data_IF_600235618497
#
_entry.id   IF_600235618497
#
_cell.length_a   1.000
_cell.length_b   1.000
_cell.length_c   1.000
_cell.angle_alpha   90.00
_cell.angle_beta   90.00
_cell.angle_gamma   90.00
#
_symmetry.space_group_name_H-M   'P 1'
#
loop_
_entity.id
_entity.type
_entity.pdbx_description
1 polymer ?
#
# COMPACT_ATOMS: atom_id res chain seq x y z
N UNK A 1 26.49 -4.26 -18.54
CA UNK A 1 26.43 -3.84 -19.65
C UNK A 1 24.18 -4.27 -19.51
N UNK A 2 23.38 -3.59 -19.36
CA UNK A 2 21.94 -3.85 -19.49
C UNK A 2 21.74 -4.23 -21.13
N UNK A 3 20.67 -5.27 -21.47
CA UNK A 3 20.48 -6.04 -22.30
C UNK A 3 19.42 -4.86 -22.62
N UNK A 4 18.86 -4.60 -23.95
CA UNK A 4 17.71 -3.62 -24.47
C UNK A 4 16.37 -4.59 -23.98
N UNK A 5 16.37 -5.83 -23.83
CA UNK A 5 15.43 -6.59 -23.24
C UNK A 5 15.31 -6.66 -22.04
N UNK A 6 16.32 -6.01 -21.08
CA UNK A 6 15.87 -6.07 -19.78
C UNK A 6 15.37 -4.89 -19.44
N UNK A 7 15.57 -3.81 -19.41
CA UNK A 7 15.37 -2.61 -19.71
C UNK A 7 13.70 -2.35 -20.30
N UNK A 8 13.42 -3.13 -21.64
CA UNK A 8 11.76 -3.52 -21.77
C UNK A 8 11.15 -4.24 -20.89
N UNK A 9 12.22 -5.06 -20.01
CA UNK A 9 11.01 -6.07 -19.07
C UNK A 9 10.63 -5.13 -17.57
N UNK A 10 11.77 -4.65 -17.46
CA UNK A 10 11.82 -3.90 -15.94
C UNK A 10 10.65 -2.52 -16.63
N UNK A 11 10.41 -1.89 -17.29
CA UNK A 11 9.83 -0.70 -17.85
C UNK A 11 8.33 -1.24 -17.70
N UNK A 12 8.26 -2.46 -18.08
CA UNK A 12 6.59 -3.39 -17.65
C UNK A 12 5.94 -3.45 -16.43
N UNK A 13 7.15 -3.68 -15.62
CA UNK A 13 6.72 -3.67 -13.97
C UNK A 13 6.87 -2.49 -12.93
N UNK A 14 7.40 -1.41 -13.95
CA UNK A 14 7.31 0.09 -13.48
C UNK A 14 5.80 0.01 -13.61
N UNK A 15 5.51 0.31 -14.90
CA UNK A 15 4.18 0.52 -15.35
C UNK A 15 3.00 -0.01 -14.67
N UNK A 16 3.41 -1.84 -14.52
CA UNK A 16 2.04 -2.21 -13.50
C UNK A 16 2.13 -1.38 -12.00
N UNK A 17 3.33 -0.95 -11.54
CA UNK A 17 3.26 -0.61 -9.69
C UNK A 17 2.39 1.26 -10.57
N UNK A 18 2.93 1.56 -11.39
CA UNK A 18 2.09 2.98 -11.47
C UNK A 18 0.40 2.88 -11.24
N UNK A 19 0.48 1.72 -12.62
CA UNK A 19 -0.93 1.33 -12.91
C UNK A 19 -1.70 0.88 -11.22
N UNK A 20 -1.04 0.22 -10.18
CA UNK A 20 -1.45 0.21 -8.46
C UNK A 20 -1.62 1.34 -8.29
N UNK A 21 -0.86 2.40 -8.26
CA UNK A 21 -0.45 4.14 -7.50
C UNK A 21 -2.00 4.58 -7.74
N UNK A 22 -1.89 4.61 -9.49
CA UNK A 22 -2.98 5.41 -9.90
C UNK A 22 -4.34 4.76 -9.75
N UNK A 23 -4.47 3.28 -9.35
CA UNK A 23 -5.52 2.44 -8.71
C UNK A 23 -6.09 2.60 -7.22
N UNK A 24 -5.23 3.20 -6.46
CA UNK A 24 -5.31 4.22 -5.06
C UNK A 24 -6.33 5.55 -5.15
N UNK A 25 -5.48 5.88 -6.13
CA UNK A 25 -5.79 7.69 -6.76
C UNK A 25 -7.31 7.48 -7.12
N UNK A 26 -7.95 6.53 -7.70
CA UNK A 26 -9.43 6.21 -8.75
C UNK A 26 -10.14 6.50 -7.01
N UNK A 27 -9.97 6.30 -5.85
CA UNK A 27 -10.75 7.06 -4.49
C UNK A 27 -11.19 9.04 -4.96
N UNK A 28 -10.21 9.07 -5.01
CA UNK A 28 -10.35 10.97 -5.18
C UNK A 28 -11.14 11.27 -6.41
N UNK A 29 -11.14 10.05 -7.64
CA UNK A 29 -12.17 10.65 -8.54
C UNK A 29 -13.61 10.24 -8.21
N UNK A 30 -13.73 8.97 -7.52
CA UNK A 30 -14.83 8.82 -7.07
C UNK A 30 -15.22 9.79 -6.09
N UNK A 31 -14.74 10.28 -5.09
CA UNK A 31 -14.80 11.44 -4.03
C UNK A 31 -15.51 12.77 -4.71
N UNK A 32 -14.94 12.90 -5.82
CA UNK A 32 -15.34 14.47 -6.94
C UNK A 32 -16.85 13.81 -7.27
N UNK A 33 -17.46 12.52 -7.85
CA UNK A 33 -18.24 12.34 -8.10
C UNK A 33 -19.25 12.40 -7.62
N UNK A 34 -19.21 11.48 -6.04
CA UNK A 34 -20.08 12.02 -5.04
C UNK A 34 -20.26 12.99 -4.53
N UNK A 35 -19.07 14.06 -4.54
CA UNK A 35 -19.61 14.97 -3.91
C UNK A 35 -20.45 15.54 -4.67
N UNK A 36 -20.90 15.76 -6.44
CA UNK A 36 -21.83 16.12 -7.31
C UNK A 36 -22.89 15.58 -7.00
N UNK A 37 -22.99 14.43 -6.52
CA UNK A 37 -24.65 13.55 -6.28
C UNK A 37 -25.16 13.97 -5.00
N UNK A 38 -23.83 14.23 -3.89
CA UNK A 38 -24.60 14.34 -2.42
C UNK A 38 -24.85 16.17 -2.35
N UNK A 39 -24.11 16.30 -2.91
CA UNK A 39 -23.80 18.31 -2.63
C UNK A 39 -22.82 18.49 -1.29
N UNK A 40 -22.44 17.65 -1.01
CA UNK A 40 -21.56 17.67 0.35
C UNK A 40 -20.41 16.89 -0.33
N UNK A 41 -19.12 17.51 0.84
CA UNK A 41 -17.62 16.90 0.17
C UNK A 41 -17.50 15.95 1.55
N UNK A 42 -16.61 14.81 1.47
CA UNK A 42 -16.11 13.61 1.94
C UNK A 42 -16.37 14.20 3.50
N UNK A 43 -15.87 14.95 4.02
CA UNK A 43 -15.66 15.20 5.41
C UNK A 43 -17.20 15.30 5.76
N UNK A 44 -17.58 15.86 4.88
CA UNK A 44 -19.52 16.08 5.14
C UNK A 44 -20.35 14.66 5.27
N UNK A 45 -19.78 13.72 5.18
CA UNK A 45 -20.67 12.74 4.49
C UNK A 45 -21.24 12.11 5.68
N UNK A 46 -22.40 11.72 5.69
CA UNK A 46 -23.65 10.79 6.57
C UNK A 46 -22.77 9.80 6.86
N UNK A 47 -23.52 8.58 7.70
CA UNK A 47 -22.60 7.46 8.15
C UNK A 47 -23.20 6.44 6.87
N UNK A 48 -24.24 6.83 6.50
CA UNK A 48 -24.76 6.14 5.68
C UNK A 48 -23.91 6.13 3.99
N UNK A 49 -23.48 7.56 3.44
CA UNK A 49 -22.45 7.84 2.46
C UNK A 49 -21.71 7.35 2.70
N UNK A 50 -20.81 7.62 3.50
CA UNK A 50 -19.35 7.21 3.97
C UNK A 50 -19.54 5.54 3.82
N UNK A 51 -20.18 4.84 4.37
CA UNK A 51 -20.37 3.58 3.94
C UNK A 51 -20.14 2.94 2.83
N UNK A 52 -21.47 3.75 2.28
CA UNK A 52 -21.59 3.73 0.47
C UNK A 52 -20.00 3.42 -0.23
N UNK A 53 -19.11 4.97 0.03
CA UNK A 53 -18.13 5.54 -0.38
C UNK A 53 -17.15 4.56 -0.15
N UNK A 54 -16.83 3.98 1.04
CA UNK A 54 -15.61 2.57 1.07
C UNK A 54 -16.51 1.58 0.30
N UNK A 55 -17.61 0.80 0.74
CA UNK A 55 -17.95 -0.12 -0.47
C UNK A 55 -17.50 -0.34 -1.61
N UNK A 56 -17.55 1.41 -2.51
CA UNK A 56 -17.49 1.66 -3.83
C UNK A 56 -16.00 1.55 -3.97
N UNK A 57 -15.29 2.24 -2.56
CA UNK A 57 -13.64 2.14 -3.18
C UNK A 57 -13.23 0.79 -3.08
N UNK A 58 -13.67 -0.25 -2.23
CA UNK A 58 -13.15 -1.40 -2.41
C UNK A 58 -13.22 -2.67 -3.39
N UNK A 59 -14.73 -1.86 -3.99
CA UNK A 59 -14.89 -2.56 -5.56
C UNK A 59 -14.06 -2.52 -6.35
N UNK A 60 -13.68 -1.26 -6.32
CA UNK A 60 -12.68 -0.69 -7.58
C UNK A 60 -11.33 -0.86 -6.96
N UNK A 61 -11.08 -1.13 -5.72
CA UNK A 61 -9.34 -1.96 -5.42
C UNK A 61 -9.42 -2.52 -5.92
N UNK A 62 -10.14 -3.78 -5.33
CA UNK A 62 -9.77 -4.99 -5.74
C UNK A 62 -10.72 -5.38 -6.93
N UNK A 63 -11.27 -4.58 -7.80
CA UNK A 63 -10.94 -4.68 -8.99
C UNK A 63 -9.57 -4.72 -9.95
N UNK A 64 -9.10 -3.98 -9.88
CA UNK A 64 -7.87 -2.90 -9.70
C UNK A 64 -6.59 -3.93 -9.76
N UNK A 65 -6.94 -4.97 -8.33
CA UNK A 65 -5.59 -5.48 -7.72
C UNK A 65 -5.87 -6.95 -8.59
N UNK A 66 -7.02 -7.34 -8.81
CA UNK A 66 -6.98 -8.92 -9.65
C UNK A 66 -6.87 -8.67 -10.70
N UNK A 67 -6.99 -7.67 -11.64
CA UNK A 67 -6.58 -6.88 -12.72
C UNK A 67 -5.27 -7.14 -12.96
N UNK A 68 -4.31 -6.63 -12.08
CA UNK A 68 -2.91 -6.09 -12.15
C UNK A 68 -2.06 -7.73 -12.12
N UNK A 69 -3.03 -8.56 -10.70
CA UNK A 69 -2.68 -9.62 -10.59
C UNK A 69 -2.44 -10.49 -11.53
N UNK A 70 -3.58 -10.23 -12.33
CA UNK A 70 -3.96 -11.27 -13.78
C UNK A 70 -3.25 -11.63 -14.54
N UNK A 71 -3.07 -9.69 -14.96
CA UNK A 71 -1.59 -9.25 -15.97
C UNK A 71 -0.39 -9.76 -15.77
N UNK A 72 -0.04 -9.80 -14.42
CA UNK A 72 1.43 -10.41 -14.24
C UNK A 72 1.15 -11.64 -14.31
N UNK A 73 0.54 -12.46 -14.07
CA UNK A 73 0.47 -14.11 -14.23
C UNK A 73 0.77 -14.24 -15.96
N UNK A 74 -0.58 -13.91 -16.31
CA UNK A 74 -0.76 -14.61 -18.02
C UNK A 74 -0.40 -13.61 -19.14
N UNK A 75 0.31 -12.77 -19.11
CA UNK A 75 0.91 -11.65 -19.57
C UNK A 75 2.51 -11.56 -19.47
N UNK A 76 2.89 -11.51 -18.42
CA UNK A 76 4.74 -11.58 -17.93
C UNK A 76 4.57 -12.72 -17.11
N UNK A 77 3.99 -13.66 -17.32
CA UNK A 77 4.95 -15.22 -16.41
C UNK A 77 5.44 -14.18 -14.96
N UNK A 78 4.65 -13.77 -14.27
CA UNK A 78 4.95 -13.49 -13.24
C UNK A 78 4.05 -13.35 -12.02
N UNK A 79 4.20 -14.90 -11.37
CA UNK A 79 2.94 -15.18 -10.17
C UNK A 79 3.86 -14.87 -9.13
N UNK A 80 2.95 -13.69 -8.10
CA UNK A 80 3.44 -13.09 -7.24
C UNK A 80 2.83 -14.26 -5.92
N UNK A 81 2.22 -14.81 -6.27
CA UNK A 81 1.62 -16.01 -5.60
C UNK A 81 3.00 -17.20 -5.28
N UNK A 82 3.62 -17.54 -6.16
CA UNK A 82 4.76 -18.32 -6.34
C UNK A 82 6.00 -18.52 -5.33
N UNK A 83 5.85 -17.40 -5.09
CA UNK A 83 6.89 -16.98 -3.31
C UNK A 83 6.16 -17.30 -1.99
N UNK A 84 6.19 -19.16 -1.53
CA UNK A 84 6.04 -19.45 -0.24
C UNK A 84 7.46 -19.70 0.94
N UNK A 85 8.06 -19.56 0.82
CA UNK A 85 9.18 -19.97 1.33
C UNK A 85 9.08 -19.39 2.99
N UNK A 86 9.21 -20.14 4.05
CA UNK A 86 9.04 -19.80 5.37
C UNK A 86 9.73 -18.43 5.91
N UNK A 87 9.55 -17.93 6.63
CA UNK A 87 10.46 -16.66 7.34
C UNK A 87 11.06 -17.57 8.38
N UNK A 88 12.38 -17.31 8.16
CA UNK A 88 13.43 -17.65 9.26
C UNK A 88 12.96 -16.44 10.58
N UNK A 89 13.34 -17.16 11.54
CA UNK A 89 13.47 -16.53 12.88
C UNK A 89 14.13 -15.31 13.08
N UNK A 90 15.36 -15.23 12.69
CA UNK A 90 16.15 -13.87 12.46
C UNK A 90 15.23 -12.97 11.35
N UNK A 91 14.51 -13.13 10.29
CA UNK A 91 13.78 -12.18 9.54
C UNK A 91 12.55 -12.16 10.09
N UNK A 92 11.74 -12.93 11.09
CA UNK A 92 10.85 -12.62 11.85
C UNK A 92 11.01 -11.94 12.99
N UNK A 93 12.26 -11.52 13.89
CA UNK A 93 12.87 -10.56 14.66
C UNK A 93 12.90 -9.51 14.41
N UNK A 94 13.62 -9.05 12.83
CA UNK A 94 13.60 -8.07 12.22
C UNK A 94 12.18 -7.08 11.79
N UNK A 95 11.34 -8.04 11.40
CA UNK A 95 10.09 -7.52 10.92
C UNK A 95 9.01 -7.55 12.27
N UNK A 96 9.29 -7.68 13.48
CA UNK A 96 9.05 -7.14 14.30
C UNK A 96 9.10 -6.08 15.40
N UNK A 97 10.78 -5.60 15.14
CA UNK A 97 10.90 -4.93 15.22
C UNK A 97 10.81 -3.78 14.72
N UNK A 98 10.66 -3.79 12.91
CA UNK A 98 9.90 -2.63 12.41
C UNK A 98 8.73 -2.47 12.98
N UNK A 99 8.13 -3.42 12.84
CA UNK A 99 6.32 -2.89 12.99
C UNK A 99 6.37 -2.55 14.17
N UNK A 100 6.81 -3.03 15.81
CA UNK A 100 7.16 -2.15 17.09
C UNK A 100 7.24 -0.47 16.69
N UNK A 101 8.23 -0.39 15.57
CA UNK A 101 8.89 0.87 15.44
C UNK A 101 7.68 1.97 14.89
N UNK A 102 7.23 1.37 13.82
CA UNK A 102 5.79 1.76 12.91
C UNK A 102 4.57 2.03 14.22
N UNK A 103 4.47 1.13 14.99
CA UNK A 103 3.42 1.28 16.03
C UNK A 103 3.52 2.36 17.22
N UNK A 104 4.97 2.62 17.66
CA UNK A 104 5.77 3.44 18.36
C UNK A 104 4.97 5.22 17.65
N UNK A 105 5.32 4.95 16.42
CA UNK A 105 5.72 6.62 15.63
C UNK A 105 4.42 6.78 15.55
N UNK A 106 3.20 5.75 15.05
CA UNK A 106 1.57 5.63 14.50
C UNK A 106 1.64 6.07 16.30
N UNK A 107 1.51 5.83 17.49
CA UNK A 107 0.86 5.55 18.61
C UNK A 107 1.73 7.99 19.19
N UNK A 108 2.38 8.04 18.86
CA UNK A 108 2.70 9.05 18.85
C UNK A 108 1.87 10.39 18.14
N UNK A 109 1.92 9.76 16.79
CA UNK A 109 1.02 10.74 16.01
C UNK A 109 -0.29 10.93 16.00
N UNK A 110 -0.76 9.93 16.46
CA UNK A 110 -2.36 9.70 16.99
C UNK A 110 -2.50 10.30 18.60
N UNK A 111 -1.61 10.65 19.03
CA UNK A 111 -1.12 10.88 20.69
C UNK A 111 -2.62 10.04 21.22
N UNK A 112 -2.14 8.32 21.33
CA UNK A 112 -3.35 7.67 21.50
C UNK A 112 -2.82 6.01 20.56
N UNK A 113 -3.15 4.84 21.17
CA UNK A 113 -3.11 3.53 20.05
C UNK A 113 -4.15 4.04 18.88
N UNK A 114 -3.64 4.19 17.80
CA UNK A 114 -4.54 4.66 17.12
C UNK A 114 -5.57 3.77 16.44
N UNK A 115 -5.87 2.18 17.14
CA UNK A 115 -7.34 1.37 17.04
C UNK A 115 -8.13 2.07 17.96
N UNK A 116 -7.60 2.43 18.97
CA UNK A 116 -8.64 2.54 19.96
C UNK A 116 -9.45 4.11 19.46
N UNK A 117 -8.49 5.23 19.06
CA UNK A 117 -8.90 6.25 19.18
C UNK A 117 -9.97 6.41 17.71
N UNK A 118 -9.38 5.86 16.72
CA UNK A 118 -10.20 5.32 15.19
C UNK A 118 -11.41 4.35 15.76
N UNK A 119 -11.38 3.89 16.81
CA UNK A 119 -12.95 3.17 16.87
C UNK A 119 -13.62 4.16 17.91
N UNK A 120 -13.47 5.09 18.95
CA UNK A 120 -13.56 5.94 19.54
C UNK A 120 -14.83 7.16 18.65
N UNK A 121 -14.06 7.45 17.41
CA UNK A 121 -14.27 8.70 16.34
C UNK A 121 -15.34 7.94 15.15
N UNK A 122 -15.20 6.62 15.20
CA UNK A 122 -16.03 6.05 14.10
C UNK A 122 -17.47 5.35 14.90
N UNK A 123 -17.60 4.75 15.85
CA UNK A 123 -18.33 4.00 16.65
C UNK A 123 -17.72 2.65 15.67
N UNK A 124 -18.79 1.63 16.19
CA UNK A 124 -19.04 -0.12 15.85
C UNK A 124 -19.21 -0.06 14.26
N UNK A 125 -19.95 0.50 13.62
CA UNK A 125 -20.51 0.06 11.84
C UNK A 125 -19.03 0.61 11.23
N UNK A 126 -18.84 2.20 11.49
CA UNK A 126 -17.70 2.25 10.82
C UNK A 126 -16.73 1.66 11.07
N UNK A 127 -16.17 1.74 12.02
CA UNK A 127 -14.70 1.07 12.21
C UNK A 127 -14.68 -0.29 11.53
N UNK A 128 -15.92 -0.99 11.81
CA UNK A 128 -15.59 -2.39 10.81
C UNK A 128 -15.49 -1.92 9.35
N UNK A 129 -16.00 -1.33 8.61
CA UNK A 129 -16.53 -1.06 6.88
C UNK A 129 -14.81 -0.41 6.99
N UNK A 130 -14.32 0.65 7.88
CA UNK A 130 -12.76 1.20 7.63
C UNK A 130 -11.86 0.49 7.65
N UNK A 131 -11.87 -0.88 8.04
CA UNK A 131 -10.93 -1.89 8.54
C UNK A 131 -11.24 -2.66 7.22
N UNK A 132 -12.25 -3.07 6.30
CA UNK A 132 -12.26 -3.53 5.37
C UNK A 132 -11.57 -3.06 4.54
N UNK A 133 -12.02 -1.03 4.51
CA UNK A 133 -10.98 -0.63 3.21
C UNK A 133 -9.72 -0.58 3.40
N UNK A 134 -9.18 -0.72 5.31
CA UNK A 134 -7.90 -0.40 4.58
C UNK A 134 -7.08 -1.86 4.21
N UNK A 135 -8.17 -3.37 4.32
CA UNK A 135 -7.97 -4.27 3.59
C UNK A 135 -7.50 -4.35 2.37
N UNK A 136 -8.15 -3.83 1.65
CA UNK A 136 -7.69 -3.17 0.38
C UNK A 136 -7.33 -2.36 -0.16
N UNK A 137 -6.78 -1.11 0.51
CA UNK A 137 -5.64 -0.30 0.56
C UNK A 137 -4.37 -1.23 0.76
N UNK A 138 -4.26 -1.87 1.57
CA UNK A 138 -2.94 -2.68 1.63
C UNK A 138 -2.88 -3.53 0.48
N UNK A 139 -3.72 -4.32 -0.35
CA UNK A 139 -3.50 -5.14 -1.22
C UNK A 139 -3.01 -4.25 -2.29
N UNK A 140 -3.66 -2.58 -2.57
CA UNK A 140 -2.99 -2.12 -4.01
C UNK A 140 -1.55 -1.67 -3.17
N UNK A 141 -1.34 -1.15 -1.81
CA UNK A 141 0.11 -0.69 -1.81
C UNK A 141 1.16 -1.49 -2.07
N UNK A 142 1.15 -2.76 -1.64
CA UNK A 142 1.87 -4.19 -1.72
C UNK A 142 2.06 -4.51 -3.21
N UNK A 143 0.48 -4.14 -4.03
CA UNK A 143 1.35 -4.58 -5.85
C UNK A 143 2.25 -2.93 -6.00
N UNK A 144 1.91 -2.13 -5.45
CA UNK A 144 2.89 -1.18 -5.90
C UNK A 144 4.54 -1.40 -5.54
N UNK A 145 4.53 -2.44 -4.27
CA UNK A 145 5.86 -2.67 -3.41
C UNK A 145 6.23 -3.46 -4.82
N UNK A 146 5.52 -4.89 -4.53
CA UNK A 146 6.10 -6.11 -5.76
C UNK A 146 6.33 -5.75 -6.99
N UNK A 147 5.63 -4.95 -7.59
CA UNK A 147 5.94 -4.87 -9.29
C UNK A 147 7.25 -3.64 -9.59
N UNK A 148 7.53 -2.56 -8.51
CA UNK A 148 8.59 -1.61 -8.46
C UNK A 148 9.83 -2.19 -8.05
N UNK A 149 9.70 -3.30 -6.79
CA UNK A 149 10.43 -4.78 -6.51
C UNK A 149 11.35 -5.39 -7.67
N UNK A 150 10.65 -5.94 -8.37
CA UNK A 150 10.31 -6.39 -9.45
C UNK A 150 11.38 -5.59 -10.28
N UNK A 151 10.79 -4.42 -11.03
CA UNK A 151 11.46 -3.24 -11.88
C UNK A 151 12.48 -3.27 -11.91
N UNK A 152 12.75 -3.03 -10.59
CA UNK A 152 14.22 -2.03 -10.25
C UNK A 152 15.19 -3.52 -9.52
N UNK A 153 14.96 -4.77 -9.46
CA UNK A 153 15.52 -6.07 -9.48
C UNK A 153 16.52 -6.29 -10.96
N UNK A 154 15.19 -5.84 -12.19
CA UNK A 154 15.82 -6.24 -13.22
C UNK A 154 16.54 -4.95 -13.85
N UNK A 155 16.13 -4.26 -13.44
CA UNK A 155 17.24 -2.84 -14.03
C UNK A 155 18.20 -2.74 -13.50
N UNK A 156 18.73 -2.99 -12.36
CA UNK A 156 19.48 -2.93 -11.52
C UNK A 156 20.86 -4.13 -11.22
N UNK A 157 20.00 -5.32 -10.93
CA UNK A 157 20.25 -6.87 -10.70
C UNK A 157 20.89 -6.28 -8.80
N UNK A 158 20.23 -5.91 -8.37
CA UNK A 158 20.39 -5.76 -6.89
C UNK A 158 19.01 -5.97 -6.32
N UNK A 159 19.00 -7.21 -5.64
CA UNK A 159 17.55 -7.88 -5.01
C UNK A 159 17.39 -7.59 -3.45
N UNK A 160 18.52 -7.75 -3.17
CA UNK A 160 18.52 -6.94 -1.65
C UNK A 160 18.25 -4.84 -1.37
N UNK A 161 18.19 -4.50 -2.36
CA UNK A 161 17.77 -3.14 -2.35
C UNK A 161 16.11 -2.69 -2.47
N UNK A 162 15.42 -1.91 -1.28
CA UNK A 162 13.96 -1.97 -1.80
C UNK A 162 13.47 -1.32 -2.53
N UNK A 163 13.89 -1.67 -3.62
CA UNK A 163 13.36 -0.82 -5.12
C UNK A 163 11.36 -0.38 -4.55
N UNK A 164 10.63 -1.71 -4.22
CA UNK A 164 9.33 -1.17 -3.95
C UNK A 164 9.17 -0.04 -2.51
N UNK A 165 10.08 -0.04 -1.78
CA UNK A 165 9.80 0.87 -0.70
C UNK A 165 9.98 2.26 -1.80
N UNK A 166 11.55 2.68 -1.85
CA UNK A 166 12.28 3.44 -2.54
C UNK A 166 10.49 4.21 -3.13
N UNK A 167 10.18 3.35 -4.16
CA UNK A 167 9.32 3.62 -5.38
C UNK A 167 7.70 4.26 -4.02
N UNK A 168 7.49 3.42 -3.31
CA UNK A 168 6.39 4.23 -2.74
C UNK A 168 6.91 5.30 -2.03
N UNK A 169 8.27 5.38 -1.04
CA UNK A 169 9.08 6.84 -0.86
C UNK A 169 8.19 7.81 -1.74
N UNK A 170 8.76 7.92 -2.77
CA UNK A 170 8.95 8.64 -3.94
C UNK A 170 7.43 9.14 -4.52
N UNK A 171 6.43 8.06 -4.19
CA UNK A 171 5.10 8.19 -4.85
C UNK A 171 4.04 8.73 -3.97
N UNK A 172 3.89 7.80 -2.88
CA UNK A 172 2.89 7.76 -1.90
C UNK A 172 3.54 8.81 -0.61
N UNK A 173 4.66 8.95 -0.35
CA UNK A 173 5.10 10.19 0.45
C UNK A 173 5.31 11.23 -0.21
N UNK A 174 5.77 11.56 -0.92
CA UNK A 174 5.78 13.06 -1.96
C UNK A 174 4.43 13.39 -2.49
N UNK A 175 3.40 12.54 -2.37
CA UNK A 175 1.52 13.12 -3.06
C UNK A 175 1.29 13.58 -1.57
N UNK A 176 1.57 12.56 -0.27
CA UNK A 176 1.45 13.27 1.26
C UNK A 176 1.79 14.98 1.47
N UNK A 177 3.05 14.84 1.19
CA UNK A 177 3.47 15.75 1.28
C UNK A 177 3.05 17.56 0.94
N UNK A 178 2.90 17.35 -0.25
CA UNK A 178 1.50 18.27 -1.35
C UNK A 178 0.22 18.33 -0.79
N UNK A 179 -0.24 17.22 -0.44
CA UNK A 179 -1.89 17.01 -0.61
C UNK A 179 -2.18 17.33 1.16
N UNK A 180 -0.85 16.94 1.91
CA UNK A 180 -1.32 17.84 3.14
C UNK A 180 -0.44 18.95 3.72
N UNK A 181 0.02 19.41 2.36
CA UNK A 181 0.66 20.68 2.90
C UNK A 181 1.50 20.75 3.41
N UNK A 182 2.50 19.63 4.44
CA UNK A 182 3.12 19.76 5.55
C UNK A 182 4.46 18.17 4.77
N UNK A 183 5.43 19.02 4.80
CA UNK A 183 7.07 18.51 5.16
C UNK A 183 7.39 17.37 5.49
N UNK A 184 6.52 17.34 7.20
CA UNK A 184 6.85 16.30 7.99
C UNK A 184 6.01 15.04 8.22
N UNK A 185 5.09 15.14 8.04
CA UNK A 185 3.87 14.08 7.12
C UNK A 185 4.26 13.34 5.82
N UNK A 186 4.98 14.46 4.91
CA UNK A 186 5.31 13.37 3.78
C UNK A 186 6.67 12.94 3.86
N UNK A 187 7.75 13.37 4.69
CA UNK A 187 8.74 12.49 5.03
C UNK A 187 8.36 11.11 6.22
N UNK A 188 7.75 11.61 7.10
CA UNK A 188 7.13 10.38 7.53
C UNK A 188 6.48 9.18 6.88
N UNK A 189 5.39 9.46 5.77
CA UNK A 189 5.06 8.06 5.26
C UNK A 189 6.16 7.88 3.88
N UNK A 190 6.89 9.03 3.60
CA UNK A 190 8.45 8.21 2.79
C UNK A 190 9.06 7.18 3.68
N UNK A 191 9.31 7.56 5.12
CA UNK A 191 9.76 6.65 5.67
C UNK A 191 9.24 5.27 5.74
N UNK A 192 7.62 5.33 5.93
CA UNK A 192 7.23 4.21 6.12
C UNK A 192 7.09 3.20 4.93
N UNK A 193 6.64 3.86 4.12
CA UNK A 193 7.47 2.96 2.07
C UNK A 193 8.73 2.61 2.25
N UNK A 194 9.40 3.05 2.50
CA UNK A 194 11.08 2.29 3.23
C UNK A 194 10.73 0.87 3.91
N UNK A 195 9.92 1.15 5.13
CA UNK A 195 9.96 0.17 6.29
C UNK A 195 8.93 -0.74 5.54
N UNK A 196 8.10 -0.29 4.76
CA UNK A 196 7.38 -1.96 3.51
C UNK A 196 7.70 -2.53 3.07
N UNK A 197 9.21 -1.75 2.03
CA UNK A 197 9.53 -2.18 1.66
C UNK A 197 11.12 -3.42 1.64
N UNK A 198 11.32 -2.88 2.63
CA UNK A 198 12.44 -3.92 3.67
C UNK A 198 11.42 -5.04 4.00
N UNK A 199 10.41 -4.85 4.89
CA UNK A 199 9.83 -5.55 4.97
C UNK A 199 9.08 -6.55 4.28
N UNK A 200 8.78 -6.25 3.28
CA UNK A 200 8.49 -7.11 2.12
C UNK A 200 10.17 -8.31 1.06
N UNK A 201 10.92 -7.58 1.54
CA UNK A 201 12.55 -8.33 1.66
C UNK A 201 12.59 -9.25 2.47
N UNK A 202 12.22 -9.04 3.73
CA UNK A 202 12.45 -9.67 4.89
C UNK A 202 11.37 -10.58 5.23
N UNK A 203 9.95 -10.32 4.34
CA UNK A 203 9.04 -11.49 4.41
C UNK A 203 9.25 -12.76 3.42
N UNK A 204 10.74 -12.48 2.75
CA UNK A 204 11.45 -13.48 1.64
C UNK A 204 9.76 -13.07 -0.33
N UNK A 205 9.86 -12.36 0.00
CA UNK A 205 8.40 -11.68 -1.05
C UNK A 205 7.35 -12.36 -0.83
N UNK A 206 7.06 -13.44 0.21
CA UNK A 206 6.28 -14.09 0.47
C UNK A 206 4.60 -13.01 0.99
N UNK A 207 3.87 -12.99 -0.51
CA UNK A 207 2.63 -12.20 -0.25
C UNK A 207 1.67 -12.25 0.66
N UNK A 208 2.05 -13.67 1.38
CA UNK A 208 0.69 -13.58 2.53
C UNK A 208 1.23 -13.20 3.37
N UNK A 209 2.55 -13.36 4.36
CA UNK A 209 3.32 -13.07 5.10
C UNK A 209 3.91 -11.41 4.96
N UNK A 210 3.83 -10.93 4.10
CA UNK A 210 4.28 -9.28 3.71
C UNK A 210 3.08 -8.64 3.81
N UNK A 211 1.88 -8.89 3.51
CA UNK A 211 0.19 -8.55 3.31
C UNK A 211 -0.20 -8.64 4.92
N UNK A 212 -0.04 -9.76 5.14
CA UNK A 212 -0.15 -9.44 7.31
C UNK A 212 0.78 -8.39 7.68
N UNK A 213 1.87 -8.40 7.28
CA UNK A 213 2.46 -7.20 8.41
C UNK A 213 2.46 -6.39 7.53
N UNK A 214 2.28 -5.94 6.74
CA UNK A 214 1.96 -4.44 6.17
C UNK A 214 0.80 -3.87 6.32
N UNK A 215 0.00 -4.83 6.80
CA UNK A 215 -1.43 -4.31 6.95
C UNK A 215 -1.26 -3.99 8.79
N UNK A 216 -0.82 -4.88 9.41
CA UNK A 216 -0.51 -4.84 10.71
C UNK A 216 0.44 -3.04 11.26
N UNK A 217 1.18 -3.18 10.48
CA UNK A 217 2.05 -2.19 10.31
C UNK A 217 0.96 -0.41 10.39
N UNK A 218 -0.05 -0.82 9.11
CA UNK A 218 -0.65 0.04 8.73
C UNK A 218 -2.12 0.63 9.70
N UNK A 219 -2.52 -0.17 10.02
CA UNK A 219 -3.71 -0.20 10.72
C UNK A 219 -3.36 -0.04 12.27
N UNK A 220 -2.14 -0.53 13.14
CA UNK A 220 -1.69 -0.07 14.36
C UNK A 220 -0.77 0.97 14.17
#
# INVERSE_FOLDING_TARGET
>A
MFGLKDLKSSAVFLKLSFYAFLGISLELLLGLIEHKIYGSKLGQFSDFQMIVHWILTCLIWGTVALSLISRAKKKYNFDIFSYRSSLPPINLIFCIVLLVLTVVVSTIDWNGFKVLKEFEKQGLIRFIFQYIYYMFETSLFLLIIVFAQKAGEICFDKKYIPWGGIFVALTWGLCHMFTKSSLSVGLLVAADGLIFGITYLLSRRNIFIAYLLLFLMFVL
#
